data_IF_018600971026
#
_entry.id   IF_018600971026
#
_cell.length_a   1.000
_cell.length_b   1.000
_cell.length_c   1.000
_cell.angle_alpha   90.00
_cell.angle_beta   90.00
_cell.angle_gamma   90.00
#
_symmetry.space_group_name_H-M   'P 1'
#
loop_
_entity.id
_entity.type
_entity.pdbx_description
1 polymer ?
#
# COMPACT_ATOMS: atom_id res chain seq x y z
N UNK A 1 3.24 -9.04 -26.73
CA UNK A 1 1.84 -8.52 -26.65
C UNK A 1 2.10 -7.02 -25.62
N UNK A 2 1.59 -6.17 -25.44
CA UNK A 2 1.78 -4.79 -25.01
C UNK A 2 1.22 -5.10 -23.15
N UNK A 3 0.10 -6.03 -23.47
CA UNK A 3 -0.27 -6.71 -21.75
C UNK A 3 0.86 -7.64 -21.16
N UNK A 4 1.72 -8.27 -21.87
CA UNK A 4 2.90 -9.47 -21.55
C UNK A 4 4.10 -8.30 -21.01
N UNK A 5 4.51 -7.32 -21.86
CA UNK A 5 5.24 -6.22 -21.20
C UNK A 5 4.67 -5.66 -19.67
N UNK A 6 4.17 -5.39 -19.65
CA UNK A 6 3.31 -4.90 -18.81
C UNK A 6 3.41 -5.73 -17.29
N UNK A 7 2.93 -7.18 -17.65
CA UNK A 7 3.11 -8.25 -16.35
C UNK A 7 4.57 -8.59 -15.82
N UNK A 8 4.99 -8.54 -16.68
CA UNK A 8 6.88 -8.70 -17.14
C UNK A 8 7.43 -7.60 -16.70
N UNK A 9 7.37 -6.38 -16.35
CA UNK A 9 7.32 -5.05 -15.52
C UNK A 9 7.11 -4.97 -14.22
N UNK A 10 5.65 -5.28 -14.23
CA UNK A 10 5.25 -5.28 -12.56
C UNK A 10 5.71 -6.45 -11.73
N UNK A 11 6.22 -7.81 -11.97
CA UNK A 11 6.91 -8.77 -11.69
C UNK A 11 8.36 -8.18 -11.06
N UNK A 12 9.30 -8.02 -12.81
CA UNK A 12 10.24 -7.34 -12.45
C UNK A 12 10.84 -6.43 -11.53
N UNK A 13 10.06 -5.77 -10.88
CA UNK A 13 9.87 -4.31 -10.11
C UNK A 13 9.68 -4.71 -9.12
N UNK A 14 9.03 -5.32 -8.83
CA UNK A 14 8.43 -5.93 -7.31
C UNK A 14 9.07 -7.21 -7.13
N UNK A 15 9.40 -7.80 -7.48
CA UNK A 15 11.16 -8.60 -7.12
C UNK A 15 12.02 -7.78 -6.98
N UNK A 16 12.58 -6.77 -7.79
CA UNK A 16 13.59 -6.26 -7.19
C UNK A 16 13.83 -5.24 -5.82
N UNK A 17 12.26 -4.75 -5.77
CA UNK A 17 11.61 -4.07 -4.26
C UNK A 17 11.97 -5.36 -3.00
N UNK A 18 11.32 -6.35 -3.45
CA UNK A 18 11.54 -7.25 -2.60
C UNK A 18 12.69 -8.13 -1.96
N UNK A 19 13.80 -7.71 -2.97
CA UNK A 19 14.98 -8.38 -3.20
C UNK A 19 16.15 -7.19 -2.22
N UNK A 20 15.65 -5.84 -2.78
CA UNK A 20 16.52 -4.73 -1.91
C UNK A 20 15.46 -4.59 -0.38
N UNK A 21 14.48 -4.86 -0.34
CA UNK A 21 14.02 -4.79 1.17
C UNK A 21 14.75 -5.96 1.80
N UNK A 22 14.99 -7.26 1.32
CA UNK A 22 15.25 -8.51 2.48
C UNK A 22 16.83 -7.82 2.09
N UNK A 23 17.78 -7.79 1.67
CA UNK A 23 18.64 -7.14 1.88
C UNK A 23 19.13 -6.63 2.81
N UNK A 24 18.24 -6.21 3.39
CA UNK A 24 18.45 -4.51 4.71
C UNK A 24 17.28 -5.09 5.83
N UNK A 25 16.33 -5.67 5.53
CA UNK A 25 15.66 -5.87 7.34
C UNK A 25 15.77 -7.58 7.07
N UNK A 26 15.54 -8.35 8.41
CA UNK A 26 15.64 -9.24 8.91
C UNK A 26 14.46 -10.40 8.54
N UNK A 27 12.92 -9.49 8.21
CA UNK A 27 11.74 -10.33 7.73
C UNK A 27 11.17 -8.71 6.90
N UNK A 28 10.09 -9.31 5.80
CA UNK A 28 9.90 -8.32 5.04
C UNK A 28 7.83 -8.82 4.45
N UNK A 29 7.46 -8.30 4.79
CA UNK A 29 5.47 -8.73 4.56
C UNK A 29 5.01 -7.85 3.36
N UNK A 30 5.31 -8.48 2.36
CA UNK A 30 4.46 -8.26 0.65
C UNK A 30 2.61 -7.90 1.01
N UNK A 31 2.26 -6.50 0.57
CA UNK A 31 1.02 -6.40 0.50
C UNK A 31 0.84 -5.64 -0.80
N UNK A 32 0.05 -6.38 -1.94
CA UNK A 32 -0.67 -5.99 -2.94
C UNK A 32 -1.72 -5.46 -3.00
N UNK A 33 -2.11 -4.02 -2.80
CA UNK A 33 -3.38 -3.98 -2.62
C UNK A 33 -4.25 -4.21 -3.70
N UNK A 34 -5.11 -4.70 -4.06
CA UNK A 34 -6.46 -4.83 -4.89
C UNK A 34 -6.71 -3.51 -5.87
N UNK A 35 -6.56 -3.08 -6.81
CA UNK A 35 -6.61 -1.73 -7.60
C UNK A 35 -8.48 -1.84 -8.56
N UNK A 36 -9.38 -1.35 -8.62
CA UNK A 36 -10.16 -1.36 -9.29
C UNK A 36 -10.33 -1.60 -10.78
N UNK A 37 -8.76 -1.22 -11.29
CA UNK A 37 -8.91 -1.07 -12.59
C UNK A 37 -7.88 -2.19 -12.63
N UNK A 38 -7.45 -3.63 -12.15
CA UNK A 38 -6.34 -4.80 -12.33
C UNK A 38 -6.76 -5.44 -11.41
N UNK A 39 -8.06 -5.84 -10.84
CA UNK A 39 -8.14 -6.77 -9.69
C UNK A 39 -7.46 -8.08 -10.27
N UNK A 40 -7.83 -9.01 -11.14
CA UNK A 40 -6.81 -9.72 -12.27
C UNK A 40 -5.61 -9.82 -11.29
N UNK A 41 -4.79 -8.34 -12.34
CA UNK A 41 -3.28 -8.57 -11.95
C UNK A 41 -2.87 -8.49 -10.93
N UNK A 42 -3.70 -7.70 -10.17
CA UNK A 42 -3.56 -7.81 -8.37
C UNK A 42 -3.21 -9.11 -7.69
N UNK A 43 -4.10 -10.01 -8.55
CA UNK A 43 -4.26 -11.05 -7.99
C UNK A 43 -3.35 -12.21 -8.16
N UNK A 44 -3.40 -12.03 -9.79
CA UNK A 44 -2.43 -12.76 -10.14
C UNK A 44 -0.53 -12.23 -9.64
N UNK A 45 -0.03 -11.06 -9.62
CA UNK A 45 0.97 -10.78 -8.68
C UNK A 45 1.48 -10.92 -7.35
N UNK A 46 0.05 -11.77 -6.57
CA UNK A 46 0.31 -11.55 -5.48
C UNK A 46 0.50 -13.32 -5.28
N UNK A 47 -0.28 -14.27 -6.18
CA UNK A 47 0.18 -15.32 -6.45
C UNK A 47 1.42 -16.46 -6.96
N UNK A 48 1.73 -15.10 -7.92
CA UNK A 48 3.42 -15.29 -8.18
C UNK A 48 4.14 -14.89 -7.47
N UNK A 49 4.00 -13.75 -6.68
CA UNK A 49 5.08 -13.71 -5.42
C UNK A 49 5.40 -14.64 -4.66
N UNK A 50 4.05 -15.13 -4.15
CA UNK A 50 3.93 -16.51 -3.26
C UNK A 50 4.77 -17.79 -3.73
N UNK A 51 4.16 -18.13 -4.77
CA UNK A 51 4.91 -19.48 -5.53
C UNK A 51 6.68 -19.00 -5.93
N UNK A 52 6.87 -17.89 -6.17
CA UNK A 52 8.37 -17.43 -6.22
C UNK A 52 9.19 -17.62 -5.26
N UNK A 53 8.61 -17.00 -4.09
CA UNK A 53 9.29 -16.64 -2.67
C UNK A 53 8.81 -17.84 -1.67
N UNK A 54 8.19 -19.19 -2.16
CA UNK A 54 7.38 -20.18 -1.61
C UNK A 54 8.93 -20.89 -0.33
N UNK A 55 10.22 -20.85 -0.60
CA UNK A 55 10.93 -21.18 0.39
C UNK A 55 11.77 -19.98 1.01
N UNK A 56 11.66 -18.92 1.03
CA UNK A 56 11.89 -17.79 1.38
C UNK A 56 11.04 -17.43 2.74
N UNK A 57 11.75 -18.06 4.45
CA UNK A 57 11.14 -17.64 5.47
C UNK A 57 11.13 -16.19 5.97
N UNK A 58 11.68 -15.92 5.06
CA UNK A 58 11.95 -14.27 5.59
C UNK A 58 10.76 -13.10 4.83
N UNK A 59 9.98 -13.64 3.89
CA UNK A 59 9.12 -13.17 3.17
C UNK A 59 8.14 -13.34 2.99
N UNK A 60 6.73 -12.54 4.12
CA UNK A 60 5.49 -13.42 4.36
C UNK A 60 4.68 -12.46 2.59
N UNK A 61 4.15 -13.40 1.91
CA UNK A 61 3.28 -12.40 0.64
C UNK A 61 1.57 -12.45 1.07
N UNK A 62 1.09 -11.25 1.77
CA UNK A 62 -0.35 -11.40 1.61
C UNK A 62 -1.30 -11.59 0.78
N UNK A 63 -1.70 -12.67 0.71
CA UNK A 63 -2.83 -13.28 -0.10
C UNK A 63 -4.50 -12.86 0.20
N UNK A 64 -4.86 -12.19 0.74
CA UNK A 64 -5.85 -12.01 1.35
C UNK A 64 -6.49 -11.34 -0.28
N UNK A 65 -7.79 -11.86 -0.59
CA UNK A 65 -8.73 -12.19 -1.48
C UNK A 65 -9.92 -10.67 -1.22
N UNK A 66 -9.46 -10.07 -0.52
CA UNK A 66 -10.48 -8.86 0.20
C UNK A 66 -9.55 -7.36 -0.03
N UNK A 67 -10.08 -6.44 -0.58
CA UNK A 67 -9.81 -5.28 -0.82
C UNK A 67 -8.76 -4.51 0.32
N UNK A 68 -9.00 -5.01 1.87
CA UNK A 68 -8.65 -4.49 2.72
C UNK A 68 -7.94 -5.16 3.46
N UNK A 69 -6.55 -4.55 3.88
CA UNK A 69 -5.17 -5.85 4.34
C UNK A 69 -5.29 -4.66 5.70
N UNK A 70 -4.11 -5.56 6.71
CA UNK A 70 -3.97 -5.16 8.07
C UNK A 70 -2.69 -6.05 8.54
N UNK A 71 -2.02 -5.06 9.12
CA UNK A 71 -0.64 -5.67 10.06
C UNK A 71 -0.80 -4.68 11.37
N UNK A 72 -0.21 -5.72 12.11
CA UNK A 72 0.10 -5.48 13.59
C UNK A 72 1.40 -4.85 14.05
N UNK A 73 1.95 -4.12 13.88
CA UNK A 73 3.42 -3.80 14.97
C UNK A 73 3.87 -3.71 16.02
N UNK A 74 3.86 -4.29 16.83
CA UNK A 74 3.58 -4.05 18.50
C UNK A 74 1.97 -3.39 18.55
N UNK A 75 2.49 -1.99 19.28
CA UNK A 75 0.87 -1.04 19.56
C UNK A 75 0.23 -0.57 18.39
N UNK A 76 1.17 -0.86 17.00
CA UNK A 76 0.72 -0.12 15.70
C UNK A 76 0.09 -0.99 14.74
N UNK A 77 -1.51 -0.43 14.41
CA UNK A 77 -2.07 -0.84 13.35
C UNK A 77 -2.23 -0.36 11.95
N UNK A 78 -1.45 -0.71 11.13
CA UNK A 78 -1.23 -0.40 9.33
C UNK A 78 -2.61 -1.18 8.77
N UNK A 79 -3.31 -0.08 7.93
CA UNK A 79 -4.22 -0.76 7.44
C UNK A 79 -3.89 -0.07 5.89
N UNK A 80 -4.49 -0.90 5.16
CA UNK A 80 -4.22 -0.60 3.54
C UNK A 80 -5.62 -0.95 2.65
N UNK A 81 -5.87 0.23 2.06
CA UNK A 81 -6.89 0.36 1.06
C UNK A 81 -6.19 0.67 -0.05
N UNK A 82 -6.75 0.19 -1.50
CA UNK A 82 -6.40 0.88 -2.41
C UNK A 82 -7.46 2.81 -2.54
N UNK A 83 -8.24 2.93 -2.04
CA UNK A 83 -9.19 3.76 -1.63
C UNK A 83 -10.39 4.12 -2.68
N UNK A 84 -10.93 3.44 -3.78
CA UNK A 84 -11.66 3.10 -4.41
C UNK A 84 -13.09 2.87 -3.60
N UNK A 85 -12.83 1.86 -2.90
CA UNK A 85 -14.45 1.70 -2.56
C UNK A 85 -15.04 2.10 -1.25
N UNK A 86 -14.38 2.76 -0.36
CA UNK A 86 -15.24 3.77 0.36
C UNK A 86 -14.01 5.44 0.65
N UNK A 87 -15.09 6.37 0.99
CA UNK A 87 -14.62 7.77 0.98
C UNK A 87 -13.04 7.42 2.52
N UNK A 88 -12.23 8.35 2.42
CA UNK A 88 -11.40 8.35 3.37
C UNK A 88 -11.41 8.36 4.47
N UNK A 89 -12.65 8.91 5.12
CA UNK A 89 -13.19 9.46 6.68
C UNK A 89 -13.64 8.09 7.04
N UNK A 90 -14.75 7.37 5.75
CA UNK A 90 -15.31 5.96 6.46
C UNK A 90 -14.17 4.59 6.98
N UNK A 91 -12.90 4.66 6.21
CA UNK A 91 -12.00 3.71 6.13
C UNK A 91 -11.73 3.17 8.08
N UNK A 92 -11.84 4.00 8.91
CA UNK A 92 -11.36 3.97 10.85
C UNK A 92 -12.62 2.38 10.76
N UNK A 93 -14.04 2.72 10.58
CA UNK A 93 -14.96 2.08 10.51
C UNK A 93 -14.95 0.53 10.23
N UNK A 94 -14.67 0.49 9.44
CA UNK A 94 -14.20 -0.62 8.27
C UNK A 94 -13.36 -1.66 9.09
N UNK A 95 -12.13 -1.01 9.67
CA UNK A 95 -11.00 -2.05 10.31
C UNK A 95 -11.56 -2.21 11.65
N UNK A 96 -12.41 -1.25 12.42
CA UNK A 96 -13.09 -1.41 13.92
C UNK A 96 -13.72 -2.14 14.13
N UNK A 97 -14.98 -2.57 12.76
CA UNK A 97 -15.76 -3.15 13.16
C UNK A 97 -15.83 -4.86 12.28
N UNK A 98 -14.69 -4.99 11.19
CA UNK A 98 -15.16 -5.45 10.80
C UNK A 98 -14.02 -7.11 11.70
N UNK A 99 -15.05 -8.36 11.59
CA UNK A 99 -14.41 -9.46 12.47
C UNK A 99 -12.82 -9.89 12.22
N UNK A 100 -12.54 -9.37 11.36
CA UNK A 100 -10.98 -9.63 10.62
C UNK A 100 -10.03 -8.99 11.08
N UNK A 101 -10.26 -7.89 11.28
CA UNK A 101 -9.53 -6.71 12.02
C UNK A 101 -9.92 -5.97 13.38
N UNK A 102 -10.75 -6.39 13.67
CA UNK A 102 -11.41 -5.58 15.39
C UNK A 102 -10.27 -5.82 16.37
N UNK A 103 -10.11 -7.14 16.16
CA UNK A 103 -9.00 -7.56 17.05
C UNK A 103 -7.28 -6.84 17.12
N UNK A 104 -7.21 -6.81 16.05
CA UNK A 104 -5.36 -5.50 15.58
C UNK A 104 -5.78 -4.45 16.17
N UNK A 105 -7.05 -4.37 15.74
CA UNK A 105 -7.86 -2.61 15.91
C UNK A 105 -7.60 -1.97 17.57
N UNK A 106 -8.52 -3.60 18.27
CA UNK A 106 -8.45 -3.00 19.84
C UNK A 106 -6.94 -3.10 20.46
N UNK A 107 -6.36 -4.20 19.90
CA UNK A 107 -4.39 -3.91 20.62
C UNK A 107 -3.65 -3.25 20.16
N UNK A 108 -4.02 -1.91 19.13
CA UNK A 108 -3.61 -1.34 18.68
C UNK A 108 -3.43 0.33 19.00
N UNK A 109 -2.65 0.51 19.78
CA UNK A 109 -2.87 2.35 20.85
C UNK A 109 -2.41 2.92 19.47
N UNK A 110 -2.17 3.21 18.09
CA UNK A 110 -2.02 3.92 16.89
C UNK A 110 -2.60 3.19 15.75
N UNK A 111 -3.56 3.72 14.91
CA UNK A 111 -4.13 3.18 13.67
C UNK A 111 -3.94 3.68 12.90
N UNK A 112 -3.00 3.54 11.98
CA UNK A 112 -2.39 4.65 10.68
C UNK A 112 -3.04 3.43 9.13
N UNK A 113 -3.86 4.37 8.54
CA UNK A 113 -4.54 3.83 7.03
C UNK A 113 -4.04 4.00 6.19
N UNK A 114 -3.87 3.36 5.04
CA UNK A 114 -2.55 4.06 3.75
C UNK A 114 -3.60 3.36 2.79
N UNK A 115 -4.21 4.73 2.00
CA UNK A 115 -4.76 4.60 0.71
C UNK A 115 -3.99 5.37 -0.60
N UNK A 116 -4.46 5.19 -2.13
CA UNK A 116 -4.11 5.27 -3.22
C UNK A 116 -5.31 5.74 -3.68
N UNK A 117 -5.29 5.18 -5.46
CA UNK A 117 -6.34 5.51 -6.54
C UNK A 117 -6.49 7.18 -6.52
N UNK A 118 -6.71 8.19 -6.52
CA UNK A 118 -7.11 9.35 -6.46
C UNK A 118 -5.63 10.08 -6.67
N UNK A 119 -4.12 9.52 -6.63
CA UNK A 119 -3.51 10.38 -7.58
C UNK A 119 -2.87 11.75 -6.65
N UNK A 120 -3.59 11.98 -5.37
CA UNK A 120 -3.25 13.52 -4.83
C UNK A 120 -2.85 12.84 -3.33
N UNK A 121 -2.44 13.75 -2.75
CA UNK A 121 -1.97 13.59 -0.76
C UNK A 121 -3.71 14.04 -0.58
N UNK A 122 -3.50 13.37 0.85
CA UNK A 122 -4.46 14.07 1.27
C UNK A 122 -4.46 13.25 2.82
N UNK A 123 -4.41 13.64 4.00
CA UNK A 123 -4.84 13.65 5.08
C UNK A 123 -5.78 13.71 5.81
N UNK A 124 -6.27 12.90 6.61
CA UNK A 124 -7.50 12.96 7.35
C UNK A 124 -6.89 12.54 8.76
N UNK A 125 -6.82 13.56 9.89
CA UNK A 125 -6.46 12.59 11.00
C UNK A 125 -8.01 12.63 12.29
N UNK A 126 -7.90 11.54 12.31
CA UNK A 126 -9.44 11.65 12.91
C UNK A 126 -9.43 11.06 14.91
N UNK A 127 -9.22 12.22 15.55
CA UNK A 127 -9.26 12.25 16.61
C UNK A 127 -10.55 11.30 16.83
N UNK A 128 -11.56 11.69 16.47
CA UNK A 128 -13.13 10.76 16.48
C UNK A 128 -13.37 9.58 15.86
N UNK A 129 -12.31 9.16 15.24
CA UNK A 129 -12.28 7.99 14.14
C UNK A 129 -11.33 6.70 14.92
N UNK A 130 -10.26 7.64 15.99
CA UNK A 130 -9.00 6.61 16.42
C UNK A 130 -8.13 6.34 15.33
N UNK A 131 -7.97 6.54 13.97
CA UNK A 131 -7.16 6.71 13.42
C UNK A 131 -6.67 8.11 12.38
N UNK A 132 -5.17 7.95 11.88
CA UNK A 132 -5.07 8.14 10.74
C UNK A 132 -5.41 8.12 9.36
N UNK A 133 -5.65 8.38 8.85
CA UNK A 133 -5.73 8.30 7.18
C UNK A 133 -4.86 9.03 6.47
N UNK A 134 -4.56 8.33 5.54
CA UNK A 134 -3.71 9.18 4.64
C UNK A 134 -3.89 8.61 2.94
N UNK A 135 -4.07 9.51 2.21
CA UNK A 135 -3.66 8.83 0.51
C UNK A 135 -2.67 9.61 0.16
N UNK A 136 -1.72 8.68 -0.56
CA UNK A 136 -0.63 8.29 -1.31
C UNK A 136 -0.88 9.13 -2.39
N UNK A 137 0.46 9.87 -2.98
CA UNK A 137 0.70 10.01 -4.31
C UNK A 137 0.91 8.81 -4.79
N UNK A 138 0.63 8.93 -6.85
CA UNK A 138 1.34 8.23 -7.21
C UNK A 138 2.74 7.93 -7.86
N UNK A 139 3.36 7.43 -8.40
CA UNK A 139 4.44 6.96 -8.86
C UNK A 139 4.35 6.97 -11.12
N UNK A 140 3.21 6.60 -10.98
CA UNK A 140 2.69 6.36 -12.40
C UNK A 140 3.17 7.72 -13.03
N UNK A 141 3.49 7.92 -14.62
CA UNK A 141 3.70 9.25 -15.27
C UNK A 141 2.31 9.22 -16.01
N UNK A 142 2.08 10.32 -16.11
CA UNK A 142 0.68 11.15 -16.84
C UNK A 142 0.44 10.24 -17.82
N UNK A 143 -1.06 9.83 -17.46
CA UNK A 143 -1.57 8.49 -18.90
C UNK A 143 -2.78 10.08 -19.79
N UNK A 144 -3.03 9.25 -20.58
CA UNK A 144 -3.46 10.06 -21.72
C UNK A 144 -5.13 10.17 -20.72
N UNK A 145 -5.14 9.61 -19.97
CA UNK A 145 -6.72 10.18 -19.25
C UNK A 145 -6.65 11.42 -18.18
N UNK A 146 -5.55 11.36 -17.83
CA UNK A 146 -4.86 12.55 -16.63
C UNK A 146 -4.76 13.87 -17.69
N UNK A 147 -3.84 13.83 -18.63
CA UNK A 147 -3.67 14.55 -19.33
C UNK A 147 -4.98 15.24 -20.45
N UNK A 148 -6.15 14.38 -20.50
CA UNK A 148 -7.22 15.09 -21.09
C UNK A 148 -7.97 15.64 -20.01
N UNK A 149 -8.03 14.65 -18.81
CA UNK A 149 -8.54 15.65 -17.71
C UNK A 149 -8.46 17.25 -16.98
N UNK A 150 -6.99 17.48 -17.37
CA UNK A 150 -6.07 18.51 -16.56
C UNK A 150 -5.88 18.19 -15.48
N UNK A 151 -5.54 16.63 -15.14
CA UNK A 151 -5.23 16.52 -14.21
C UNK A 151 -3.33 16.24 -13.89
N UNK A 152 -2.68 17.26 -13.20
CA UNK A 152 -1.42 16.90 -12.27
C UNK A 152 -1.59 16.66 -11.68
N UNK A 153 -0.88 15.15 -11.40
CA UNK A 153 -0.31 14.65 -10.05
C UNK A 153 0.99 14.66 -9.79
N UNK A 154 1.34 15.25 -8.58
CA UNK A 154 2.28 14.96 -7.74
C UNK A 154 3.32 13.48 -7.82
N UNK A 155 3.92 13.55 -8.49
CA UNK A 155 4.73 11.70 -8.51
C UNK A 155 5.41 11.52 -7.28
N UNK A 156 5.56 10.89 -6.13
CA UNK A 156 6.30 10.15 -5.31
C UNK A 156 5.84 9.26 -4.95
N UNK A 157 7.00 8.28 -3.92
CA UNK A 157 6.80 6.74 -3.28
C UNK A 157 7.47 7.70 -1.65
N UNK A 158 6.97 6.92 -0.71
CA UNK A 158 7.09 7.22 0.75
C UNK A 158 7.69 5.88 0.99
N UNK A 159 8.94 6.19 2.14
CA UNK A 159 9.39 5.44 3.00
C UNK A 159 9.02 5.67 4.19
N UNK A 160 8.76 5.06 5.22
CA UNK A 160 7.73 5.44 6.84
C UNK A 160 8.05 4.38 7.40
N UNK A 161 8.60 5.08 8.30
CA UNK A 161 9.26 4.07 9.42
C UNK A 161 8.46 4.37 10.90
N UNK A 162 7.77 3.04 10.96
CA UNK A 162 6.81 3.36 12.55
C UNK A 162 8.01 2.42 13.74
N UNK A 163 8.19 3.08 14.93
CA UNK A 163 8.40 2.69 15.92
C UNK A 163 7.48 1.88 16.56
N UNK A 164 7.21 0.59 17.45
CA UNK A 164 6.24 -0.52 17.61
C UNK A 164 5.54 0.41 18.41
N UNK A 165 5.71 1.00 19.84
CA UNK A 165 5.40 1.67 20.61
C UNK A 165 4.89 3.17 20.38
N UNK A 166 5.57 3.65 19.78
CA UNK A 166 5.13 4.99 19.64
C UNK A 166 4.41 6.11 18.61
N UNK A 167 4.54 5.04 17.33
CA UNK A 167 3.57 5.42 15.92
C UNK A 167 4.77 5.95 15.00
N UNK A 168 4.21 6.63 14.20
CA UNK A 168 5.23 7.07 12.70
C UNK A 168 6.89 8.04 13.48
N UNK A 169 7.71 7.56 13.31
CA UNK A 169 8.97 7.75 13.71
C UNK A 169 9.76 8.77 13.21
N UNK A 170 9.84 8.27 11.53
CA UNK A 170 9.90 9.48 10.13
C UNK A 170 9.76 8.91 8.71
N UNK A 171 9.51 9.63 7.93
CA UNK A 171 9.22 9.76 7.01
C UNK A 171 10.08 10.27 5.72
N UNK A 172 10.47 9.57 4.67
CA UNK A 172 11.21 10.01 3.23
C UNK A 172 10.26 10.04 2.31
N UNK A 173 10.51 11.03 1.51
CA UNK A 173 9.64 11.53 0.55
C UNK A 173 10.85 11.03 -0.61
N UNK A 174 10.45 10.18 -1.55
CA UNK A 174 11.32 10.31 -3.53
C UNK A 174 10.46 10.90 -3.94
N UNK A 175 11.11 11.76 -4.86
CA UNK A 175 10.13 12.37 -6.07
C UNK A 175 11.39 11.64 -7.10
N UNK A 176 10.15 11.27 -8.63
CA UNK A 176 10.91 10.90 -9.25
C UNK A 176 11.51 12.01 -9.80
N UNK A 177 13.11 12.12 -10.87
CA UNK A 177 13.43 13.06 -11.77
C UNK A 177 12.98 13.06 -12.72
N UNK A 178 12.38 14.55 -13.24
CA UNK A 178 11.82 14.67 -15.00
C UNK A 178 12.97 13.97 -16.07
N UNK A 179 14.26 14.06 -15.53
CA UNK A 179 15.32 13.23 -17.13
C UNK A 179 14.40 11.91 -17.15
N UNK A 180 13.88 11.23 -17.05
CA UNK A 180 13.62 10.18 -17.69
C UNK A 180 12.24 9.90 -18.16
N UNK A 181 12.18 11.18 -18.81
CA UNK A 181 10.56 10.95 -19.43
C UNK A 181 11.34 11.20 -21.23
#
# INVERSE_FOLDING_TARGET
TRYGKLIEMALSVTMQCVEILLSKHKAVKLIVCEGNHDESGSAWLRKAAKVIYRNNARLEVDDTEFPYYAHLHGEIMLGFHHGHKKKIGALPSVFSSDARYRSMWGQAKYCYIHTGHYHHQEQVAGETSGAIVERHPTLAGADAYASRGGYVSWRAAHAITYHYKTGEHSRKTVVPSLQDE
#
